data_IF_733292231068
#
_entry.id   IF_733292231068
#
_cell.length_a   1.000
_cell.length_b   1.000
_cell.length_c   1.000
_cell.angle_alpha   90.00
_cell.angle_beta   90.00
_cell.angle_gamma   90.00
#
_symmetry.space_group_name_H-M   'P 1'
#
loop_
_entity.id
_entity.type
_entity.pdbx_description
1 polymer ?
#
# COMPACT_ATOMS: atom_id res chain seq x y z
N UNK A 1 -42.60 -2.54 29.82
CA UNK A 1 -42.00 -1.95 28.44
C UNK A 1 -41.17 -0.69 28.26
N UNK A 2 -39.79 -0.88 27.99
CA UNK A 2 -39.07 0.06 28.03
C UNK A 2 -38.79 -0.17 26.64
N UNK A 3 -38.84 0.83 25.45
CA UNK A 3 -38.45 1.04 24.32
C UNK A 3 -36.44 0.99 24.35
N UNK A 4 -35.91 -0.32 24.03
CA UNK A 4 -34.95 -0.38 23.79
C UNK A 4 -34.17 0.49 22.34
N UNK A 5 -33.65 1.79 22.39
CA UNK A 5 -33.41 2.63 20.89
C UNK A 5 -31.65 1.62 21.08
N UNK A 6 -31.99 1.16 19.49
CA UNK A 6 -30.70 0.76 19.17
C UNK A 6 -30.08 1.37 18.46
N UNK A 7 -29.10 2.23 18.90
CA UNK A 7 -27.98 3.12 17.99
C UNK A 7 -27.47 2.23 17.32
N UNK A 8 -27.60 2.18 15.78
CA UNK A 8 -26.49 1.79 15.00
C UNK A 8 -25.27 2.47 14.85
N UNK A 9 -24.02 2.33 15.43
CA UNK A 9 -22.46 2.63 15.09
C UNK A 9 -22.72 2.99 13.50
N UNK A 10 -22.63 4.04 13.17
CA UNK A 10 -22.35 4.12 11.49
C UNK A 10 -20.84 3.41 11.66
N UNK A 11 -20.94 3.09 9.80
CA UNK A 11 -19.90 2.01 9.51
C UNK A 11 -18.87 3.34 9.16
N UNK A 12 -17.71 2.47 9.64
CA UNK A 12 -16.55 3.08 9.08
C UNK A 12 -16.12 3.50 7.87
N UNK A 13 -16.40 4.71 7.71
CA UNK A 13 -16.40 5.26 5.91
C UNK A 13 -15.01 5.17 5.60
N UNK A 14 -14.31 4.29 4.85
CA UNK A 14 -12.88 4.65 4.14
C UNK A 14 -13.23 5.79 3.05
N UNK A 15 -12.44 7.08 3.67
CA UNK A 15 -12.29 8.38 2.78
C UNK A 15 -11.30 8.13 1.75
N UNK A 16 -11.87 8.73 1.09
CA UNK A 16 -11.04 8.68 -0.93
C UNK A 16 -10.33 10.02 -1.20
N UNK A 17 -9.36 9.70 -0.90
CA UNK A 17 -8.65 11.58 -0.72
C UNK A 17 -8.02 11.61 -2.45
N UNK A 18 -8.48 12.30 -3.43
CA UNK A 18 -7.84 12.68 -4.59
C UNK A 18 -6.76 13.19 -5.08
N UNK A 19 -5.98 13.06 -5.35
CA UNK A 19 -4.35 13.38 -5.28
C UNK A 19 -4.56 13.67 -6.67
N UNK A 20 -4.38 15.41 -7.20
CA UNK A 20 -4.45 15.45 -8.73
C UNK A 20 -2.80 15.26 -9.38
N UNK A 21 -2.10 14.22 -9.73
CA UNK A 21 -0.77 14.46 -10.55
C UNK A 21 -0.38 15.26 -11.64
N UNK A 22 0.40 16.18 -11.26
CA UNK A 22 0.55 16.99 -12.65
C UNK A 22 2.26 16.36 -13.36
N UNK A 23 2.14 16.56 -14.38
CA UNK A 23 3.75 15.76 -14.98
C UNK A 23 4.54 16.88 -14.51
N UNK A 24 5.42 16.38 -14.23
CA UNK A 24 6.88 16.97 -14.00
C UNK A 24 8.09 17.64 -15.00
N UNK A 25 7.84 18.99 -15.17
CA UNK A 25 9.35 19.52 -15.54
C UNK A 25 9.01 20.75 -15.24
N UNK A 26 9.95 21.19 -14.26
CA UNK A 26 10.42 22.54 -14.07
C UNK A 26 11.05 22.90 -14.25
N UNK A 27 11.33 24.38 -14.83
CA UNK A 27 12.20 24.96 -15.30
C UNK A 27 13.57 24.88 -14.24
N UNK A 28 14.99 25.24 -14.26
CA UNK A 28 15.46 25.49 -12.95
C UNK A 28 15.01 27.20 -12.35
N UNK A 29 14.60 26.60 -11.40
CA UNK A 29 13.78 28.00 -10.51
C UNK A 29 12.82 27.69 -10.29
N UNK A 30 11.78 27.07 -10.76
CA UNK A 30 10.27 27.13 -10.42
C UNK A 30 9.92 25.94 -9.14
N UNK A 31 8.62 26.03 -8.75
CA UNK A 31 8.47 25.79 -7.34
C UNK A 31 7.88 24.19 -8.14
N UNK A 32 7.92 23.02 -6.54
CA UNK A 32 7.27 22.24 -7.43
C UNK A 32 5.83 21.57 -6.91
N UNK A 33 5.86 20.70 -8.64
CA UNK A 33 4.62 20.46 -8.83
C UNK A 33 3.51 20.93 -7.53
N UNK A 34 2.35 21.97 -7.99
CA UNK A 34 1.03 22.10 -7.15
C UNK A 34 -0.17 20.84 -7.08
N UNK A 35 0.31 20.26 -5.43
CA UNK A 35 -0.93 19.48 -5.06
C UNK A 35 -2.35 20.24 -5.09
N UNK A 36 -3.15 19.81 -5.70
CA UNK A 36 -4.33 20.32 -5.43
C UNK A 36 -5.08 19.07 -5.05
N UNK A 37 -5.28 19.07 -3.91
CA UNK A 37 -6.12 18.38 -3.46
C UNK A 37 -7.49 18.65 -3.29
N UNK A 38 -8.28 17.86 -4.34
CA UNK A 38 -9.85 18.03 -4.64
C UNK A 38 -10.41 17.82 -3.69
N UNK A 39 -10.83 18.35 -2.46
CA UNK A 39 -11.79 18.56 -1.20
C UNK A 39 -10.95 19.10 -0.13
N UNK A 40 -11.29 20.26 0.22
CA UNK A 40 -10.59 20.59 1.60
C UNK A 40 -12.35 21.74 2.30
N UNK A 41 -12.87 20.89 3.63
CA UNK A 41 -13.79 21.70 4.59
C UNK A 41 -13.20 23.22 4.36
N UNK A 42 -14.71 24.07 3.85
CA UNK A 42 -14.85 25.44 4.41
C UNK A 42 -15.46 25.39 6.05
N UNK A 43 -14.28 25.83 7.21
CA UNK A 43 -14.47 26.35 8.56
C UNK A 43 -15.91 26.61 8.48
N UNK A 44 -16.81 26.29 9.41
CA UNK A 44 -17.96 26.84 10.07
C UNK A 44 -17.73 27.05 11.51
N UNK A 45 -17.98 28.65 12.11
CA UNK A 45 -17.16 28.59 13.57
C UNK A 45 -18.09 28.46 14.35
N UNK A 46 -18.08 27.42 15.07
CA UNK A 46 -18.50 26.71 16.80
C UNK A 46 -18.71 27.47 17.43
N UNK A 47 -20.23 27.19 18.06
CA UNK A 47 -20.91 28.28 19.28
C UNK A 47 -20.25 26.62 20.16
N UNK A 48 -20.02 27.33 21.59
CA UNK A 48 -19.60 25.98 22.25
C UNK A 48 -21.31 25.59 23.83
N UNK A 49 -21.05 24.06 23.23
CA UNK A 49 -21.81 23.85 24.49
C UNK A 49 -21.45 22.63 25.14
N UNK A 50 -21.51 21.86 26.76
CA UNK A 50 -20.82 21.44 27.60
C UNK A 50 -20.85 19.87 27.46
N UNK A 51 -19.59 19.48 28.26
CA UNK A 51 -19.34 18.39 27.89
C UNK A 51 -20.20 16.98 28.51
N UNK A 52 -20.27 15.90 28.27
CA UNK A 52 -21.01 14.38 29.07
C UNK A 52 -19.27 13.43 28.64
N UNK A 53 -19.15 13.29 30.16
CA UNK A 53 -18.50 11.77 30.35
C UNK A 53 -18.78 10.65 29.83
N UNK A 54 -17.81 9.73 29.11
CA UNK A 54 -18.21 8.60 28.77
C UNK A 54 -17.39 7.29 29.72
N UNK A 55 -18.52 6.21 29.80
CA UNK A 55 -18.31 5.11 30.56
C UNK A 55 -17.51 3.78 29.46
N UNK A 56 -16.65 3.35 29.82
CA UNK A 56 -16.01 2.10 28.69
C UNK A 56 -17.09 1.07 29.30
N UNK A 57 -17.11 0.51 27.98
CA UNK A 57 -17.60 -1.80 28.27
C UNK A 57 -16.42 -1.95 27.49
N UNK A 58 -16.02 -2.52 27.93
CA UNK A 58 -14.82 -3.61 27.32
C UNK A 58 -15.87 -4.67 27.07
N UNK A 59 -15.66 -5.69 25.55
CA UNK A 59 -16.28 -6.99 25.26
C UNK A 59 -15.09 -7.78 24.83
N UNK A 60 -14.37 -8.83 25.06
CA UNK A 60 -13.60 -10.24 25.50
C UNK A 60 -14.72 -11.21 24.20
N UNK A 61 -13.53 -11.71 23.11
CA UNK A 61 -13.97 -12.76 21.85
C UNK A 61 -12.86 -13.75 22.88
N UNK A 62 -12.75 -15.25 22.67
CA UNK A 62 -12.22 -15.95 22.40
C UNK A 62 -10.98 -16.61 21.72
N UNK A 63 -10.47 -16.57 22.17
CA UNK A 63 -8.55 -17.33 21.02
C UNK A 63 -8.83 -18.68 21.25
N UNK A 64 -8.67 -19.39 19.65
CA UNK A 64 -8.39 -20.29 19.51
C UNK A 64 -6.78 -20.45 18.99
N UNK A 65 -5.95 -20.75 19.93
CA UNK A 65 -4.62 -21.61 18.93
C UNK A 65 -4.48 -22.47 18.69
N UNK A 66 -3.43 -22.61 17.33
CA UNK A 66 -3.56 -23.92 16.87
C UNK A 66 -1.79 -24.53 17.10
N UNK A 67 -1.59 -25.38 18.20
CA UNK A 67 -0.92 -26.29 18.47
C UNK A 67 0.38 -26.79 17.08
N UNK A 68 1.40 -26.34 17.42
CA UNK A 68 2.80 -26.86 16.11
C UNK A 68 3.34 -27.41 17.08
N UNK A 69 4.08 -28.51 16.75
CA UNK A 69 4.84 -29.52 17.37
C UNK A 69 6.44 -29.50 16.79
N UNK A 70 7.07 -29.14 17.25
CA UNK A 70 8.73 -28.67 17.18
C UNK A 70 9.56 -29.71 16.52
N UNK A 71 10.06 -29.85 15.70
CA UNK A 71 11.53 -30.68 15.10
C UNK A 71 12.54 -29.91 15.09
N UNK A 72 13.78 -30.83 15.38
CA UNK A 72 14.94 -29.72 16.00
C UNK A 72 15.45 -29.50 14.63
N UNK A 73 16.23 -28.47 14.36
CA UNK A 73 17.02 -27.71 13.75
C UNK A 73 18.93 -28.77 13.17
N UNK A 74 18.96 -28.85 12.10
CA UNK A 74 19.93 -28.99 11.92
C UNK A 74 21.15 -28.38 11.74
N UNK A 75 22.09 -27.78 11.98
CA UNK A 75 23.23 -26.95 11.72
C UNK A 75 24.11 -27.43 10.60
N UNK A 76 23.77 -26.26 9.14
CA UNK A 76 24.74 -26.46 8.20
C UNK A 76 25.36 -25.60 7.98
N UNK A 77 26.87 -25.71 7.93
CA UNK A 77 27.51 -24.38 7.27
C UNK A 77 27.33 -23.46 6.39
N UNK A 78 28.05 -22.18 5.67
CA UNK A 78 27.55 -21.68 4.62
C UNK A 78 28.66 -21.81 3.62
N UNK A 79 28.46 -22.28 2.19
CA UNK A 79 29.25 -22.51 1.11
C UNK A 79 28.88 -21.46 0.29
N UNK A 80 29.76 -20.46 -0.42
CA UNK A 80 29.53 -19.29 -1.08
C UNK A 80 29.80 -19.65 -2.73
N UNK A 81 28.97 -19.91 -3.49
CA UNK A 81 29.08 -19.70 -4.82
C UNK A 81 27.40 -19.57 -5.86
N UNK A 82 27.47 -18.67 -6.61
CA UNK A 82 25.96 -18.33 -6.76
C UNK A 82 25.42 -19.14 -8.12
N UNK A 83 24.50 -19.82 -7.64
CA UNK A 83 23.50 -21.24 -8.73
C UNK A 83 22.37 -20.64 -9.21
N UNK A 84 23.09 -20.47 -10.47
CA UNK A 84 21.70 -20.15 -11.60
C UNK A 84 20.29 -20.78 -10.84
N UNK A 85 19.65 -19.95 -10.41
CA UNK A 85 18.23 -20.79 -10.62
C UNK A 85 17.53 -21.58 -11.39
N UNK A 86 17.26 -22.59 -11.18
CA UNK A 86 16.27 -23.91 -11.48
C UNK A 86 15.21 -23.62 -11.85
N UNK A 87 13.53 -23.99 -12.86
CA UNK A 87 12.94 -23.62 -13.15
C UNK A 87 12.05 -24.38 -11.96
N UNK A 88 10.94 -23.90 -10.61
CA UNK A 88 10.30 -24.40 -10.08
C UNK A 88 9.19 -25.18 -10.70
N UNK A 89 9.08 -26.35 -10.84
CA UNK A 89 7.77 -27.17 -10.68
C UNK A 89 7.34 -26.91 -9.32
N UNK A 90 5.94 -26.16 -10.14
CA UNK A 90 4.70 -26.00 -8.92
C UNK A 90 3.75 -26.99 -8.73
N UNK A 91 4.25 -27.39 -8.03
CA UNK A 91 3.85 -29.22 -7.40
C UNK A 91 2.11 -28.66 -7.10
N UNK A 92 0.80 -28.54 -8.31
CA UNK A 92 -0.39 -28.32 -8.88
C UNK A 92 -1.20 -28.58 -7.46
N UNK A 93 -1.40 -28.60 -6.72
CA UNK A 93 -2.55 -28.74 -5.95
C UNK A 93 -3.50 -28.82 -7.01
N UNK A 94 -4.36 -29.76 -7.53
CA UNK A 94 -5.43 -29.68 -8.67
C UNK A 94 -5.49 -28.89 -9.19
N UNK A 95 -5.23 -28.68 -10.59
CA UNK A 95 -4.93 -27.85 -11.37
C UNK A 95 -6.92 -27.40 -11.56
N UNK A 96 -7.70 -26.65 -11.60
CA UNK A 96 -8.70 -26.25 -11.57
C UNK A 96 -9.19 -26.25 -13.37
N UNK A 97 -10.13 -26.79 -13.52
CA UNK A 97 -10.88 -27.72 -14.75
C UNK A 97 -10.70 -26.11 -15.77
N UNK A 98 -10.18 -26.49 -16.84
CA UNK A 98 -10.24 -25.10 -18.14
C UNK A 98 -9.14 -24.04 -17.30
N UNK A 99 -8.28 -24.33 -16.37
CA UNK A 99 -7.03 -23.48 -16.38
C UNK A 99 -5.95 -24.51 -16.43
N UNK A 100 -4.58 -23.25 -17.15
CA UNK A 100 -3.03 -24.13 -16.98
C UNK A 100 -2.34 -22.83 -16.58
N UNK A 101 -1.59 -23.77 -16.17
CA UNK A 101 -0.33 -22.49 -15.23
C UNK A 101 0.58 -22.10 -16.62
N UNK A 102 0.56 -20.61 -17.33
CA UNK A 102 1.81 -20.61 -18.26
C UNK A 102 2.83 -20.33 -17.88
N UNK A 103 2.94 -19.64 -16.56
CA UNK A 103 4.33 -19.62 -16.35
C UNK A 103 4.00 -18.93 -14.87
N UNK A 104 5.73 -19.20 -14.18
CA UNK A 104 5.80 -18.43 -12.97
C UNK A 104 7.34 -18.37 -11.92
N UNK A 105 6.89 -16.87 -11.27
CA UNK A 105 8.30 -16.49 -10.97
C UNK A 105 8.14 -16.53 -9.47
N UNK A 106 9.10 -17.44 -8.93
CA UNK A 106 9.45 -17.69 -7.15
C UNK A 106 10.16 -16.04 -6.81
N UNK A 107 8.99 -15.46 -6.10
CA UNK A 107 10.18 -14.16 -5.70
C UNK A 107 11.34 -14.15 -4.29
N UNK A 108 12.06 -13.70 -3.70
CA UNK A 108 12.80 -14.23 -2.94
C UNK A 108 12.82 -12.58 -1.92
N UNK A 109 13.07 -12.80 -0.63
CA UNK A 109 12.57 -14.24 0.00
C UNK A 109 10.97 -15.02 -0.02
N UNK A 110 11.02 -16.41 -0.45
CA UNK A 110 10.18 -17.27 -0.54
C UNK A 110 9.82 -17.32 1.10
N UNK A 111 8.26 -17.54 1.08
CA UNK A 111 7.38 -18.28 2.48
C UNK A 111 7.56 -17.42 4.01
N UNK A 112 8.13 -16.34 3.48
CA UNK A 112 7.55 -15.06 4.99
C UNK A 112 5.70 -14.29 4.56
N UNK A 113 5.35 -14.89 3.75
CA UNK A 113 4.17 -13.93 3.94
C UNK A 113 3.80 -12.29 3.80
N UNK A 114 4.94 -11.87 2.99
CA UNK A 114 5.31 -10.53 2.54
C UNK A 114 4.43 -10.13 1.77
N UNK A 115 4.00 -10.99 0.40
CA UNK A 115 3.67 -10.24 -0.43
C UNK A 115 1.78 -9.73 -0.55
N UNK A 116 1.53 -8.80 -0.23
CA UNK A 116 0.16 -8.11 -0.44
C UNK A 116 -0.55 -8.33 -1.70
N UNK A 117 -0.09 -7.53 -2.16
CA UNK A 117 -1.01 -7.24 -3.41
C UNK A 117 -0.16 -7.22 -4.73
N UNK A 118 -0.93 -7.15 -6.18
CA UNK A 118 -0.22 -7.39 -7.41
C UNK A 118 -0.96 -6.24 -8.44
N UNK A 119 -0.15 -5.37 -8.90
CA UNK A 119 -0.76 -4.82 -10.17
C UNK A 119 0.14 -4.63 -11.19
N UNK A 120 -0.60 -4.49 -12.56
CA UNK A 120 -0.23 -4.54 -13.79
C UNK A 120 -0.04 -3.49 -14.90
N UNK A 121 0.80 -3.37 -15.79
CA UNK A 121 0.97 -2.15 -16.53
C UNK A 121 1.58 -2.27 -17.92
N UNK A 122 1.05 -1.86 -18.77
CA UNK A 122 1.77 -2.66 -20.67
C UNK A 122 2.53 -4.23 -19.82
N UNK A 123 4.27 -4.20 -20.06
CA UNK A 123 4.30 -5.64 -20.01
C UNK A 123 4.92 -5.68 -18.61
N UNK A 124 4.35 -5.02 -18.20
CA UNK A 124 5.26 -5.20 -16.20
C UNK A 124 4.53 -5.76 -15.29
N UNK A 125 4.81 -6.21 -14.13
CA UNK A 125 3.72 -7.01 -12.85
C UNK A 125 4.33 -6.33 -11.93
N UNK A 126 3.76 -5.55 -10.49
CA UNK A 126 4.07 -5.08 -10.06
C UNK A 126 3.96 -6.32 -8.84
N UNK A 127 4.78 -6.73 -7.62
CA UNK A 127 4.68 -7.24 -6.21
C UNK A 127 4.62 -6.23 -5.01
N UNK A 128 3.46 -5.92 -4.46
CA UNK A 128 3.79 -5.10 -2.90
C UNK A 128 4.25 -6.00 -1.77
N UNK A 129 4.33 -5.45 -0.67
CA UNK A 129 4.86 -6.04 0.15
C UNK A 129 3.78 -5.59 1.34
N UNK A 130 3.32 -6.51 1.87
CA UNK A 130 2.06 -6.25 3.34
C UNK A 130 2.60 -5.52 4.57
N UNK A 131 1.72 -5.76 5.37
CA UNK A 131 2.80 -5.06 6.68
C UNK A 131 3.40 -6.72 7.71
N UNK A 132 3.05 -8.15 6.90
CA UNK A 132 3.40 -8.62 7.97
C UNK A 132 4.86 -9.59 7.07
N UNK A 133 6.19 -10.21 7.56
CA UNK A 133 6.57 -9.34 8.22
C UNK A 133 7.19 -7.70 7.93
N UNK A 134 7.51 -6.68 9.24
CA UNK A 134 7.54 -5.42 8.72
C UNK A 134 8.93 -5.36 9.16
N UNK A 135 10.10 -4.23 8.45
CA UNK A 135 8.86 -3.56 7.04
C UNK A 135 8.29 -4.78 5.97
N UNK A 136 7.30 -4.20 5.40
CA UNK A 136 7.41 -4.84 4.12
C UNK A 136 8.46 -3.92 3.26
N UNK A 137 9.37 -4.68 2.85
CA UNK A 137 10.24 -4.31 1.71
C UNK A 137 9.42 -3.72 0.54
N UNK A 138 9.87 -2.80 -0.77
CA UNK A 138 10.17 -2.10 -1.61
C UNK A 138 8.54 -3.33 -2.72
N UNK A 139 8.19 -2.35 -3.53
CA UNK A 139 7.55 -3.19 -4.67
C UNK A 139 8.25 -3.64 -5.40
N UNK A 140 8.45 -4.90 -6.04
CA UNK A 140 9.09 -5.76 -7.32
C UNK A 140 8.33 -5.60 -8.18
N UNK A 141 9.57 -5.11 -9.42
CA UNK A 141 8.77 -5.01 -10.33
C UNK A 141 9.45 -5.86 -11.47
N UNK A 142 8.59 -6.86 -12.49
CA UNK A 142 8.64 -7.67 -12.92
C UNK A 142 8.74 -7.76 -14.47
N UNK A 143 9.28 -7.63 -15.21
CA UNK A 143 9.11 -8.58 -16.46
C UNK A 143 8.03 -9.65 -16.93
N UNK A 144 7.28 -9.40 -17.52
CA UNK A 144 5.85 -10.60 -17.92
C UNK A 144 5.28 -10.04 -19.37
N UNK A 145 6.50 -9.76 -20.27
CA UNK A 145 6.29 -9.30 -21.76
C UNK A 145 6.40 -11.37 -22.34
N UNK A 146 7.17 -12.16 -21.86
CA UNK A 146 6.93 -13.59 -21.57
C UNK A 146 6.08 -14.01 -20.65
N UNK A 147 4.92 -14.30 -20.72
CA UNK A 147 4.38 -14.87 -19.40
C UNK A 147 4.44 -16.44 -19.31
N UNK A 148 5.13 -16.99 -19.91
CA UNK A 148 6.05 -18.22 -19.69
C UNK A 148 7.18 -18.49 -19.09
N UNK A 149 7.93 -16.92 -18.91
CA UNK A 149 8.97 -16.72 -18.08
C UNK A 149 9.16 -15.22 -17.74
N UNK A 150 8.56 -15.04 -16.47
CA UNK A 150 8.52 -14.05 -16.03
C UNK A 150 9.94 -13.73 -15.21
N UNK A 151 10.63 -12.43 -15.29
CA UNK A 151 11.84 -12.13 -14.72
C UNK A 151 11.35 -10.85 -13.68
N UNK A 152 12.26 -11.13 -12.94
CA UNK A 152 12.52 -9.51 -11.35
C UNK A 152 13.58 -8.58 -12.45
N UNK A 153 12.83 -7.25 -12.41
CA UNK A 153 13.81 -6.43 -13.09
C UNK A 153 14.36 -5.46 -12.03
N UNK A 154 13.50 -5.30 -11.08
CA UNK A 154 14.24 -4.20 -9.93
C UNK A 154 13.15 -4.34 -8.72
N UNK A 155 13.37 -3.40 -7.62
CA UNK A 155 12.18 -3.44 -6.59
C UNK A 155 12.61 -1.56 -6.51
N UNK A 156 11.57 -0.63 -5.70
CA UNK A 156 11.88 0.30 -5.51
C UNK A 156 12.70 0.20 -3.82
N UNK A 157 12.81 1.54 -3.20
CA UNK A 157 13.26 1.66 -1.94
C UNK A 157 12.72 1.03 -0.81
N UNK A 158 13.16 0.55 -0.11
CA UNK A 158 12.97 -0.14 1.48
C UNK A 158 12.82 0.92 2.87
N UNK A 159 11.73 1.31 2.77
CA UNK A 159 11.82 1.59 4.40
C UNK A 159 11.40 1.39 5.38
N UNK A 160 12.57 1.93 6.59
CA UNK A 160 11.58 1.12 8.22
C UNK A 160 10.08 1.38 8.57
N UNK A 161 10.34 0.86 9.42
CA UNK A 161 8.42 0.44 9.92
C UNK A 161 7.41 0.36 8.48
N UNK A 162 7.93 0.61 7.71
CA UNK A 162 6.59 0.90 6.41
C UNK A 162 6.20 -0.42 5.54
N UNK A 163 5.20 -0.72 5.47
CA UNK A 163 4.69 -1.11 4.40
C UNK A 163 4.67 -0.83 3.15
N UNK A 164 4.50 -1.34 1.58
CA UNK A 164 4.39 -1.00 0.66
C UNK A 164 3.34 -1.73 -0.25
N UNK A 165 2.37 -2.40 0.59
CA UNK A 165 1.51 -3.18 -0.27
C UNK A 165 0.79 -2.61 -1.08
N UNK A 166 -0.11 -1.87 -1.82
CA UNK A 166 -0.73 -1.00 -2.58
C UNK A 166 0.01 0.09 -3.77
N UNK A 167 -0.08 -0.59 -4.94
CA UNK A 167 0.76 0.42 -5.54
C UNK A 167 0.02 0.30 -7.13
N UNK A 168 -0.09 1.23 -7.86
CA UNK A 168 -1.00 1.34 -9.18
C UNK A 168 -0.31 2.11 -10.50
N UNK A 169 0.07 1.80 -11.31
CA UNK A 169 0.95 2.82 -12.48
C UNK A 169 -0.12 3.09 -13.49
N UNK A 170 0.21 4.50 -14.11
CA UNK A 170 -0.70 5.02 -15.01
C UNK A 170 0.60 6.45 -15.52
N UNK A 171 0.49 6.67 -16.89
CA UNK A 171 1.33 7.42 -17.90
C UNK A 171 1.12 9.27 -17.16
N UNK A 172 1.86 9.09 -16.82
CA UNK A 172 2.07 11.16 -16.61
C UNK A 172 2.94 11.49 -17.39
N UNK A 173 2.11 12.39 -18.35
CA UNK A 173 3.16 13.01 -19.63
C UNK A 173 4.04 11.97 -19.88
N UNK A 174 5.43 12.64 -20.04
CA UNK A 174 6.38 11.46 -20.96
C UNK A 174 6.61 10.34 -19.99
N UNK A 175 6.70 10.21 -18.46
CA UNK A 175 6.79 9.38 -17.59
C UNK A 175 5.95 8.16 -17.08
N UNK A 176 6.24 7.08 -17.31
CA UNK A 176 5.33 5.53 -16.79
C UNK A 176 5.96 5.94 -15.48
N UNK A 177 4.59 6.08 -15.01
CA UNK A 177 4.92 6.27 -12.92
C UNK A 177 3.95 5.66 -12.22
N UNK A 178 4.36 4.59 -11.25
CA UNK A 178 4.41 3.65 -10.18
C UNK A 178 3.89 4.77 -9.20
N UNK A 179 3.01 5.06 -8.50
CA UNK A 179 2.61 5.45 -7.10
C UNK A 179 2.49 4.08 -6.66
N UNK A 180 2.74 4.43 -4.79
CA UNK A 180 3.10 3.31 -4.14
C UNK A 180 2.31 3.85 -2.78
N UNK A 181 1.69 3.08 -2.15
CA UNK A 181 0.98 3.17 -0.65
C UNK A 181 2.19 3.17 0.42
N UNK A 182 2.28 3.97 0.91
CA UNK A 182 3.14 3.69 2.11
C UNK A 182 2.61 3.88 3.10
N UNK A 183 2.28 2.81 4.12
CA UNK A 183 1.95 2.75 5.78
C UNK A 183 2.64 2.14 6.84
N UNK A 184 2.40 3.02 7.88
CA UNK A 184 3.31 2.89 8.96
C UNK A 184 2.71 0.94 9.05
N UNK A 185 3.75 0.16 9.23
CA UNK A 185 3.46 -1.22 9.87
C UNK A 185 4.39 -1.75 11.25
N UNK A 186 4.98 -0.26 11.24
CA UNK A 186 6.08 -1.07 12.78
C UNK A 186 5.70 -0.79 14.20
N UNK A 187 6.29 -1.14 15.05
CA UNK A 187 6.17 -0.86 16.58
C UNK A 187 5.94 0.88 16.85
N UNK A 188 6.90 1.50 15.93
CA UNK A 188 7.09 2.64 15.93
C UNK A 188 6.98 3.47 14.66
N UNK A 189 5.30 3.87 14.80
CA UNK A 189 5.08 5.06 14.06
C UNK A 189 6.41 6.01 13.62
N UNK A 190 7.21 6.49 14.60
CA UNK A 190 7.76 7.64 14.11
C UNK A 190 8.80 7.42 13.13
N UNK A 191 9.14 6.26 12.84
CA UNK A 191 10.42 5.97 11.81
C UNK A 191 9.73 5.43 10.99
N UNK A 192 8.38 4.98 10.78
CA UNK A 192 8.01 5.02 9.34
C UNK A 192 7.74 6.10 8.64
N UNK A 193 8.39 5.82 6.84
CA UNK A 193 7.68 6.41 6.18
C UNK A 193 6.42 6.44 5.84
N UNK A 194 5.77 7.59 5.55
CA UNK A 194 4.15 7.39 5.23
C UNK A 194 3.48 8.01 4.12
N UNK A 195 2.55 7.63 3.46
CA UNK A 195 1.76 8.50 2.47
C UNK A 195 1.63 8.12 0.98
N UNK A 196 2.05 8.91 -0.16
CA UNK A 196 1.96 8.22 -1.35
C UNK A 196 3.15 8.55 -2.02
N UNK A 197 3.88 7.38 -2.33
CA UNK A 197 5.16 7.96 -2.76
C UNK A 197 5.17 7.47 -4.71
N UNK A 198 5.67 8.38 -5.26
CA UNK A 198 5.80 8.46 -7.00
C UNK A 198 7.30 7.69 -7.48
N UNK A 199 7.44 6.75 -7.89
CA UNK A 199 8.25 6.40 -8.60
C UNK A 199 8.42 6.22 -10.24
N UNK A 200 9.55 7.02 -11.22
CA UNK A 200 9.75 6.81 -12.04
C UNK A 200 9.93 5.52 -12.76
N UNK A 201 9.25 4.77 -13.56
CA UNK A 201 9.42 3.53 -14.42
C UNK A 201 9.62 3.27 -15.59
N UNK A 202 9.68 4.44 -16.19
CA UNK A 202 10.19 5.00 -17.55
C UNK A 202 11.26 4.06 -18.24
N UNK A 203 12.45 3.35 -17.38
CA UNK A 203 13.26 2.92 -17.18
C UNK A 203 13.07 1.68 -16.31
N UNK A 204 12.22 0.71 -16.44
CA UNK A 204 12.08 -0.37 -15.20
C UNK A 204 13.68 -0.95 -14.60
N UNK A 205 13.69 -1.10 -14.79
CA UNK A 205 15.18 -1.80 -14.62
C UNK A 205 16.37 -0.91 -13.35
N UNK A 206 15.74 0.61 -13.64
CA UNK A 206 16.27 1.41 -13.09
C UNK A 206 15.60 2.76 -12.25
N UNK A 207 14.43 2.16 -11.26
CA UNK A 207 13.00 2.92 -11.06
C UNK A 207 13.87 4.14 -10.22
N UNK A 208 13.47 5.08 -10.47
CA UNK A 208 13.79 6.49 -9.84
C UNK A 208 12.93 6.78 -9.15
N UNK A 209 13.03 7.43 -7.46
CA UNK A 209 11.87 8.14 -7.01
C UNK A 209 11.77 9.59 -7.47
N UNK A 210 10.31 10.00 -7.53
CA UNK A 210 10.33 11.26 -7.91
C UNK A 210 9.66 12.35 -6.67
N UNK A 211 9.05 11.64 -5.91
CA UNK A 211 8.49 12.30 -4.35
C UNK A 211 7.47 11.68 -3.74
N UNK A 212 7.15 12.12 -2.47
CA UNK A 212 6.61 11.84 -1.58
C UNK A 212 5.48 12.80 -0.81
N UNK A 213 4.17 11.99 -1.17
CA UNK A 213 3.41 13.48 -0.49
C UNK A 213 2.44 12.28 0.96
N UNK A 214 3.28 12.92 2.21
CA UNK A 214 2.78 12.34 3.59
C UNK A 214 0.98 12.31 3.63
N UNK A 215 0.76 11.67 4.00
CA UNK A 215 -1.32 11.59 4.24
C UNK A 215 -1.30 10.69 5.70
N UNK A 216 -1.70 11.26 6.68
CA UNK A 216 -2.19 10.84 8.06
C UNK A 216 -1.19 10.68 8.78
N UNK A 217 -1.29 10.06 10.01
CA UNK A 217 -0.46 9.49 10.90
C UNK A 217 -0.81 7.77 10.52
N UNK A 218 -1.19 6.95 9.83
CA UNK A 218 -0.77 5.67 9.15
C UNK A 218 -0.27 5.06 8.08
N UNK A 219 -0.48 6.47 7.15
CA UNK A 219 -0.36 6.30 5.98
C UNK A 219 -1.00 5.85 4.88
N UNK A 220 -1.18 5.38 3.61
CA UNK A 220 -2.17 5.35 2.37
C UNK A 220 -2.25 3.47 2.68
N UNK A 221 -3.83 3.07 2.98
CA UNK A 221 -3.78 1.55 3.38
C UNK A 221 -3.88 1.06 2.08
N UNK A 222 -5.33 1.68 1.02
CA UNK A 222 -5.80 1.27 0.04
C UNK A 222 -5.06 2.66 -1.19
N UNK A 223 -4.72 1.94 -2.38
CA UNK A 223 -4.37 2.88 -3.57
C UNK A 223 -5.11 2.71 -4.66
N UNK A 224 -5.81 3.06 -5.08
CA UNK A 224 -5.70 3.51 -7.06
C UNK A 224 -5.40 4.41 -7.38
N UNK A 225 -5.31 4.24 -8.65
CA UNK A 225 -5.16 5.54 -9.92
C UNK A 225 -5.60 5.27 -10.48
N UNK A 226 -6.17 6.53 -11.40
CA UNK A 226 -7.17 6.52 -12.31
C UNK A 226 -6.62 7.88 -13.19
N UNK A 227 -6.93 7.61 -14.56
CA UNK A 227 -6.64 8.94 -15.64
C UNK A 227 -8.32 9.30 -16.30
N UNK A 228 -8.70 10.83 -15.70
CA UNK A 228 -9.90 11.19 -16.25
C UNK A 228 -9.94 10.98 -17.72
N UNK A 229 -11.43 11.79 -18.16
CA UNK A 229 -11.07 11.60 -19.72
C UNK A 229 -10.85 12.95 -19.88
N UNK A 230 -10.44 14.61 -19.36
CA UNK A 230 -9.94 15.42 -19.63
C UNK A 230 -8.43 15.50 -19.50
N UNK A 231 -7.87 14.01 -19.07
CA UNK A 231 -5.98 13.93 -19.21
C UNK A 231 -5.24 13.95 -18.13
N UNK A 232 -6.07 14.51 -16.84
CA UNK A 232 -5.53 14.69 -15.63
C UNK A 232 -5.32 13.06 -14.54
N UNK A 233 -4.24 12.79 -14.19
CA UNK A 233 -3.83 11.89 -13.41
C UNK A 233 -4.57 11.98 -12.05
N UNK A 234 -5.48 10.65 -11.40
CA UNK A 234 -5.29 10.95 -9.74
C UNK A 234 -4.73 9.75 -9.25
N UNK A 235 -4.60 10.23 -7.53
CA UNK A 235 -4.29 9.19 -7.15
C UNK A 235 -5.39 9.02 -5.91
N UNK A 236 -5.72 7.36 -5.79
CA UNK A 236 -6.89 7.67 -4.66
C UNK A 236 -6.70 6.80 -3.68
N UNK A 237 -6.09 7.49 -2.29
CA UNK A 237 -5.85 7.25 -1.37
C UNK A 237 -6.99 6.78 0.02
N UNK A 238 -7.07 5.78 0.30
CA UNK A 238 -7.79 5.35 1.33
C UNK A 238 -7.00 5.69 3.04
N UNK A 239 -7.06 6.47 3.37
CA UNK A 239 -5.85 6.99 4.77
C UNK A 239 -6.74 6.56 6.15
N UNK A 240 -6.26 5.44 6.83
CA UNK A 240 -7.19 4.96 7.99
C UNK A 240 -7.11 5.71 8.68
N UNK A 241 -8.17 6.47 9.63
CA UNK A 241 -8.45 7.20 10.95
C UNK A 241 -8.13 8.83 10.40
N UNK A 242 -8.01 9.39 9.39
CA UNK A 242 -7.85 10.19 8.83
C UNK A 242 -9.33 11.49 8.82
N UNK A 243 -10.50 10.71 9.38
CA UNK A 243 -11.37 11.20 9.58
C UNK A 243 -11.44 11.36 11.29
N UNK A 244 -10.63 11.27 12.16
CA UNK A 244 -10.74 11.55 13.30
C UNK A 244 -9.59 12.35 13.49
N UNK A 245 -8.27 11.74 12.91
CA UNK A 245 -7.06 13.10 13.19
C UNK A 245 -7.61 14.29 12.72
N UNK A 246 -8.26 14.33 11.58
CA UNK A 246 -8.58 15.85 10.92
C UNK A 246 -9.87 16.58 11.59
N UNK A 247 -10.34 15.85 12.11
CA UNK A 247 -11.50 16.88 13.02
C UNK A 247 -11.14 17.53 13.99
N UNK A 248 -12.21 18.49 14.67
CA UNK A 248 -12.02 19.04 15.62
C UNK A 248 -12.18 18.60 17.40
N UNK A 249 -12.13 19.30 18.20
CA UNK A 249 -12.16 18.73 19.51
C UNK A 249 -13.28 17.83 19.37
N UNK A 250 -14.67 18.69 19.46
CA UNK A 250 -15.51 18.27 19.25
C UNK A 250 -16.15 16.67 18.47
N UNK A 251 -14.81 16.02 17.58
CA UNK A 251 -15.37 15.24 16.30
C UNK A 251 -15.84 15.60 15.54
N UNK A 252 -16.17 16.72 14.87
CA UNK A 252 -16.90 16.90 13.81
C UNK A 252 -15.40 17.84 12.38
N UNK A 253 -16.03 17.35 11.40
CA UNK A 253 -15.33 17.86 10.47
C UNK A 253 -14.46 17.26 9.54
N UNK A 254 -14.07 16.04 10.23
CA UNK A 254 -13.11 15.34 9.41
C UNK A 254 -13.11 14.86 8.35
N UNK A 255 -11.91 14.65 7.47
CA UNK A 255 -11.62 14.50 6.56
C UNK A 255 -11.07 13.43 6.06
#
# INVERSE_FOLDING_TARGET
>A
MIPIRLRLRAAAAALLVLVALAACSPAPGEAPPAVEVLGTPTAVPATPLPASTADAIATSSPTVEPTITSSAVATATPSTTPTATSPVTATAGGTPAGLSLVGALRLEPFDNRTQGDVAAYKELAFVGKGRGPCPGTGVDIIDISDPAAPTKLADTDDYADTAMEDMGALRIGARDVLAVGLQACGADPATATMGLELVDITDPRNPERLGLFPAGAHGVHELDVTTTPDGRALALLAVPDLEVETATEEGSGGT
#
